data_IF_370557403335
#
_entry.id   IF_370557403335
#
_cell.length_a   1.000
_cell.length_b   1.000
_cell.length_c   1.000
_cell.angle_alpha   90.00
_cell.angle_beta   90.00
_cell.angle_gamma   90.00
#
_symmetry.space_group_name_H-M   'P 1'
#
loop_
_entity.id
_entity.type
_entity.pdbx_description
1 polymer ?
#
# COMPACT_ATOMS: atom_id res chain seq x y z
N UNK A 1 -40.23 -0.43 -9.37
CA UNK A 1 -39.58 -1.63 -10.18
C UNK A 1 -37.95 -2.06 -9.71
N UNK A 2 -37.82 -2.76 -9.16
CA UNK A 2 -36.28 -3.07 -7.80
C UNK A 2 -35.61 -3.67 -9.11
N UNK A 3 -34.64 -3.02 -9.30
CA UNK A 3 -33.51 -3.22 -10.34
C UNK A 3 -32.38 -4.51 -9.39
N UNK A 4 -32.69 -5.60 -9.54
CA UNK A 4 -31.55 -6.58 -8.89
C UNK A 4 -30.53 -6.37 -9.28
N UNK A 5 -29.48 -6.79 -8.33
CA UNK A 5 -28.54 -6.68 -8.74
C UNK A 5 -27.78 -7.12 -10.15
N UNK A 6 -26.87 -7.00 -10.93
CA UNK A 6 -26.97 -8.11 -11.73
C UNK A 6 -25.48 -9.13 -11.60
N UNK A 7 -26.18 -10.20 -11.38
CA UNK A 7 -25.11 -11.37 -10.79
C UNK A 7 -24.45 -12.36 -11.51
N UNK A 8 -24.51 -12.64 -12.54
CA UNK A 8 -24.18 -12.70 -13.93
C UNK A 8 -24.38 -12.24 -15.26
N UNK A 9 -23.18 -12.32 -16.02
CA UNK A 9 -23.11 -12.33 -17.28
C UNK A 9 -22.72 -13.29 -18.20
N UNK A 10 -23.54 -13.30 -19.36
CA UNK A 10 -22.79 -14.31 -20.42
C UNK A 10 -22.38 -13.80 -21.11
N UNK A 11 -21.07 -14.34 -21.85
CA UNK A 11 -19.94 -13.99 -22.98
C UNK A 11 -19.62 -15.42 -23.69
N UNK A 12 -20.00 -15.09 -25.09
CA UNK A 12 -19.97 -16.86 -25.52
C UNK A 12 -20.16 -17.85 -25.21
N UNK A 13 -21.65 -17.77 -24.66
CA UNK A 13 -22.38 -18.98 -24.13
C UNK A 13 -22.13 -19.62 -22.82
N UNK A 14 -21.02 -18.75 -22.22
CA UNK A 14 -20.35 -19.06 -20.96
C UNK A 14 -20.89 -17.72 -19.83
N UNK A 15 -21.36 -18.20 -18.82
CA UNK A 15 -22.09 -17.76 -17.64
C UNK A 15 -20.22 -17.13 -16.48
N UNK A 16 -20.53 -15.75 -16.78
CA UNK A 16 -19.30 -15.29 -15.64
C UNK A 16 -19.95 -14.68 -14.65
N UNK A 17 -19.94 -15.29 -13.67
CA UNK A 17 -19.98 -14.92 -12.57
C UNK A 17 -19.32 -13.42 -11.83
N UNK A 18 -19.85 -12.95 -11.26
CA UNK A 18 -19.68 -11.64 -10.45
C UNK A 18 -18.90 -12.00 -9.13
N UNK A 19 -17.59 -11.69 -8.97
CA UNK A 19 -16.88 -11.96 -7.82
C UNK A 19 -17.57 -9.95 -7.13
N UNK A 20 -17.52 -10.14 -5.83
CA UNK A 20 -17.20 -8.99 -4.99
C UNK A 20 -15.98 -8.55 -4.64
N UNK A 21 -14.96 -9.60 -4.54
CA UNK A 21 -13.12 -9.34 -4.56
C UNK A 21 -12.41 -10.71 -5.37
N UNK A 22 -11.49 -10.33 -5.55
CA UNK A 22 -10.61 -11.87 -6.04
C UNK A 22 -8.87 -11.27 -5.63
N UNK A 23 -8.20 -11.95 -5.85
CA UNK A 23 -6.94 -11.99 -5.40
C UNK A 23 -5.79 -11.57 -7.02
N UNK A 24 -5.90 -10.51 -7.37
CA UNK A 24 -4.40 -10.74 -8.49
C UNK A 24 -3.45 -10.07 -8.57
N UNK A 25 -2.51 -10.95 -9.04
CA UNK A 25 -1.02 -10.65 -8.92
C UNK A 25 -0.80 -10.52 -7.42
N UNK A 26 -1.01 -11.33 -6.71
CA UNK A 26 -0.63 -10.90 -5.30
C UNK A 26 -1.80 -9.93 -4.02
N UNK A 27 -2.35 -9.09 -5.17
CA UNK A 27 -3.33 -7.71 -4.62
C UNK A 27 -4.96 -8.10 -4.31
N UNK A 28 -5.28 -8.19 -3.19
CA UNK A 28 -6.77 -7.93 -3.53
C UNK A 28 -7.80 -6.70 -3.84
N UNK A 29 -8.44 -6.93 -4.96
CA UNK A 29 -9.04 -5.97 -5.64
C UNK A 29 -10.74 -6.40 -5.24
N UNK A 30 -11.19 -5.30 -4.69
CA UNK A 30 -12.74 -5.05 -4.36
C UNK A 30 -13.55 -4.21 -5.14
N UNK A 31 -14.63 -4.81 -5.35
CA UNK A 31 -15.74 -4.14 -6.73
C UNK A 31 -16.04 -2.79 -6.07
N UNK A 32 -16.11 -2.45 -4.97
CA UNK A 32 -15.95 -1.28 -4.37
C UNK A 32 -14.87 0.23 -4.10
N UNK A 33 -13.93 -0.60 -5.33
CA UNK A 33 -12.42 0.14 -4.61
C UNK A 33 -11.81 0.64 -3.59
N UNK A 34 -12.40 0.08 -2.87
CA UNK A 34 -11.98 -0.04 -1.56
C UNK A 34 -10.88 -0.45 -1.10
N UNK A 35 -9.53 0.07 -0.69
CA UNK A 35 -8.23 -0.37 -0.41
C UNK A 35 -8.37 -1.09 0.98
N UNK A 36 -8.98 -0.65 1.78
CA UNK A 36 -8.36 -0.41 3.51
C UNK A 36 -8.35 -1.83 3.75
N UNK A 37 -9.03 -2.99 2.95
CA UNK A 37 -9.02 -4.49 3.46
C UNK A 37 -7.45 -5.07 2.39
N UNK A 38 -6.86 -4.06 1.40
CA UNK A 38 -5.67 -5.45 1.02
C UNK A 38 -4.29 -4.19 1.92
N UNK A 39 -4.52 -2.83 2.28
CA UNK A 39 -3.49 -2.19 3.33
C UNK A 39 -3.69 -2.92 4.69
N UNK A 40 -4.30 -3.51 5.29
CA UNK A 40 -4.69 -4.15 6.71
C UNK A 40 -3.84 -5.78 6.52
N UNK A 41 -4.07 -6.23 5.08
CA UNK A 41 -3.44 -7.43 4.53
C UNK A 41 -2.17 -6.85 4.85
N UNK A 42 -1.43 -5.61 3.85
CA UNK A 42 -0.44 -5.86 3.51
C UNK A 42 0.77 -5.43 5.20
N UNK A 43 -0.16 -4.50 5.52
CA UNK A 43 0.54 -4.42 7.08
C UNK A 43 0.63 -5.87 7.93
N UNK A 44 -0.36 -6.59 8.02
CA UNK A 44 -0.08 -7.82 8.40
C UNK A 44 0.81 -8.89 8.33
N UNK A 45 1.47 -8.86 6.49
CA UNK A 45 2.36 -9.45 6.04
C UNK A 45 3.64 -8.58 6.48
N UNK A 46 3.51 -7.63 6.99
CA UNK A 46 4.76 -6.54 7.01
C UNK A 46 5.42 -7.18 8.63
N UNK A 47 3.87 -6.80 9.36
CA UNK A 47 4.43 -7.61 10.48
C UNK A 47 5.07 -9.26 10.98
N UNK A 48 4.82 -10.14 9.69
CA UNK A 48 5.24 -11.15 9.86
C UNK A 48 6.51 -10.93 9.24
N UNK A 49 7.07 -10.28 8.55
CA UNK A 49 8.55 -10.25 7.93
C UNK A 49 9.14 -9.93 9.07
N UNK A 50 8.88 -8.75 9.85
CA UNK A 50 9.71 -7.95 10.89
C UNK A 50 9.87 -9.27 11.99
N UNK A 51 8.66 -10.14 12.28
CA UNK A 51 8.96 -11.07 13.42
C UNK A 51 10.00 -12.23 12.66
N UNK A 52 10.04 -12.87 11.85
CA UNK A 52 10.40 -13.73 11.30
C UNK A 52 12.08 -13.04 11.20
N UNK A 53 12.28 -11.23 11.24
CA UNK A 53 13.40 -10.84 11.03
C UNK A 53 14.21 -10.95 12.41
N UNK A 54 13.03 -11.46 13.62
CA UNK A 54 13.14 -10.60 14.87
C UNK A 54 14.71 -11.47 15.63
N UNK A 55 15.42 -12.41 15.21
CA UNK A 55 17.13 -13.00 15.28
C UNK A 55 17.84 -11.62 15.61
N UNK A 56 17.94 -11.13 13.97
CA UNK A 56 18.81 -10.19 13.22
C UNK A 56 18.65 -9.48 14.32
N UNK A 57 17.45 -8.72 14.67
CA UNK A 57 17.02 -7.74 15.10
C UNK A 57 17.78 -7.58 16.57
N UNK A 58 17.53 -8.65 17.20
CA UNK A 58 17.92 -8.91 18.34
C UNK A 58 19.58 -8.70 18.60
N UNK A 59 20.15 -9.11 17.80
CA UNK A 59 21.90 -9.17 18.19
C UNK A 59 22.14 -7.71 18.12
N UNK A 60 23.33 -7.99 18.89
CA UNK A 60 23.90 -6.68 19.51
C UNK A 60 25.05 -6.35 18.51
N UNK A 61 25.52 -7.17 17.77
CA UNK A 61 26.64 -7.12 16.56
C UNK A 61 26.04 -6.21 15.87
N UNK A 62 24.99 -5.93 15.28
CA UNK A 62 24.20 -5.33 14.38
C UNK A 62 23.85 -3.92 14.80
N UNK A 63 24.21 -2.75 14.05
CA UNK A 63 24.50 -1.67 14.45
C UNK A 63 22.82 -0.95 13.91
N UNK A 64 22.14 -0.08 14.88
CA UNK A 64 20.98 0.21 14.56
C UNK A 64 20.71 1.21 13.19
N UNK A 65 21.71 1.74 12.76
CA UNK A 65 21.43 2.39 11.38
C UNK A 65 21.45 1.38 10.04
N UNK A 66 22.05 -0.18 10.31
CA UNK A 66 21.87 -1.45 9.78
C UNK A 66 20.45 -2.14 10.14
N UNK A 67 19.94 -2.20 11.04
CA UNK A 67 18.68 -2.82 11.13
C UNK A 67 17.65 -1.89 10.61
N UNK A 68 17.95 -0.86 10.60
CA UNK A 68 17.11 0.81 10.25
C UNK A 68 16.81 0.45 8.70
N UNK A 69 18.42 0.25 8.33
CA UNK A 69 18.09 -0.08 6.49
C UNK A 69 17.51 -1.77 5.77
N UNK A 70 17.85 -2.92 6.63
CA UNK A 70 16.84 -3.81 6.78
C UNK A 70 15.50 -3.91 6.97
N UNK A 71 14.69 -3.06 7.65
CA UNK A 71 13.70 -2.52 7.86
C UNK A 71 13.33 -2.52 6.51
N UNK A 72 13.85 -0.71 6.17
CA UNK A 72 13.51 -0.18 4.56
C UNK A 72 13.48 -1.35 3.67
N UNK A 73 14.60 -2.22 3.73
CA UNK A 73 14.74 -2.78 2.15
C UNK A 73 13.65 -3.96 2.09
N UNK A 74 13.45 -4.71 3.39
CA UNK A 74 12.61 -6.13 3.47
C UNK A 74 11.30 -5.98 3.58
N UNK A 75 11.04 -5.27 5.15
CA UNK A 75 9.72 -4.85 5.19
C UNK A 75 8.95 -4.31 5.01
N UNK A 76 10.00 -3.01 4.69
CA UNK A 76 8.47 -1.93 3.96
C UNK A 76 8.40 -2.11 2.44
N UNK A 77 9.13 -2.65 1.89
CA UNK A 77 8.92 -3.58 0.34
C UNK A 77 7.67 -4.68 0.45
N UNK A 78 7.27 -5.07 1.47
CA UNK A 78 6.46 -6.08 1.34
C UNK A 78 5.11 -5.64 1.63
N UNK A 79 5.06 -3.88 2.32
CA UNK A 79 4.12 -3.26 3.03
C UNK A 79 3.60 -2.60 1.60
N UNK A 80 4.50 -1.99 1.00
CA UNK A 80 4.76 -0.87 -0.26
C UNK A 80 3.51 -1.76 -1.61
N UNK A 81 3.58 -2.91 -1.51
CA UNK A 81 3.37 -3.52 -2.70
C UNK A 81 2.09 -3.44 -3.71
N UNK A 82 2.31 -3.05 -4.50
CA UNK A 82 0.87 -2.24 -5.05
C UNK A 82 0.54 -1.31 -5.09
N UNK A 83 0.99 -0.64 -3.90
CA UNK A 83 0.33 0.86 -3.13
C UNK A 83 0.38 1.87 -4.26
N UNK A 84 0.84 1.74 -5.13
CA UNK A 84 0.83 2.70 -6.22
C UNK A 84 -0.68 3.13 -7.19
N UNK A 85 -1.79 1.97 -7.11
CA UNK A 85 -3.55 1.90 -7.31
C UNK A 85 -3.96 2.29 -5.89
N UNK A 86 -3.36 2.28 -4.76
CA UNK A 86 -4.46 2.92 -3.53
C UNK A 86 -5.09 4.36 -3.46
N UNK A 87 -6.06 4.29 -3.36
CA UNK A 87 -6.43 5.36 -2.16
C UNK A 87 -6.48 5.13 -0.78
N UNK A 88 -5.27 5.75 -0.12
CA UNK A 88 -5.47 6.20 0.88
C UNK A 88 -6.02 6.73 1.74
N UNK A 89 -7.10 6.35 2.53
CA UNK A 89 -7.97 7.38 3.20
C UNK A 89 -7.10 7.69 4.97
N UNK A 90 -7.60 8.82 5.39
CA UNK A 90 -6.56 9.37 6.47
C UNK A 90 -6.64 8.11 7.95
N UNK A 91 -7.52 7.38 7.63
CA UNK A 91 -7.61 6.61 8.62
C UNK A 91 -6.81 5.17 8.48
N UNK A 92 -6.34 5.19 6.99
CA UNK A 92 -5.41 4.36 6.46
C UNK A 92 -3.77 4.70 6.89
N UNK A 93 -3.58 6.29 6.78
CA UNK A 93 -2.29 6.44 6.98
C UNK A 93 -1.99 6.50 8.22
N UNK A 94 -2.61 6.54 9.44
CA UNK A 94 -2.89 6.99 10.89
C UNK A 94 -2.29 5.32 10.84
N UNK A 95 -2.73 4.07 9.92
CA UNK A 95 -2.29 2.90 10.63
C UNK A 95 -0.81 2.48 10.39
N UNK A 96 -0.51 3.32 8.34
CA UNK A 96 0.69 3.03 7.87
C UNK A 96 1.49 3.78 9.08
N UNK A 97 1.24 4.64 9.56
CA UNK A 97 2.15 5.93 10.03
C UNK A 97 2.37 4.57 11.73
N UNK A 98 1.19 3.82 12.39
CA UNK A 98 1.44 3.37 13.60
C UNK A 98 2.49 1.99 12.99
N UNK A 99 2.05 1.56 12.64
CA UNK A 99 2.77 0.27 11.50
C UNK A 99 4.31 0.78 11.90
N UNK A 100 5.07 2.24 10.93
CA UNK A 100 6.19 2.10 10.60
C UNK A 100 6.92 3.03 12.82
N UNK A 101 6.22 3.45 13.24
CA UNK A 101 6.74 3.44 14.65
C UNK A 101 6.65 2.11 15.61
N UNK A 102 5.90 1.21 15.03
CA UNK A 102 5.75 -0.10 15.88
C UNK A 102 7.38 -0.39 15.14
N UNK A 103 7.34 -0.67 13.91
CA UNK A 103 8.74 -1.03 13.66
C UNK A 103 9.55 -0.94 14.27
N UNK A 104 9.95 0.55 14.67
CA UNK A 104 10.89 1.14 15.04
C UNK A 104 11.00 0.93 16.54
N UNK A 105 10.17 0.95 17.53
CA UNK A 105 10.15 0.92 18.92
C UNK A 105 10.85 -0.98 19.05
N UNK A 106 10.49 -1.61 17.85
CA UNK A 106 10.62 -3.31 18.39
C UNK A 106 12.10 -3.27 17.93
N UNK A 107 12.56 -2.58 16.93
CA UNK A 107 14.46 -2.24 16.72
C UNK A 107 15.16 -1.73 17.72
N UNK A 108 14.54 -0.75 18.71
CA UNK A 108 15.10 0.28 19.55
C UNK A 108 15.04 -0.99 21.06
N UNK A 109 14.00 -1.90 20.84
CA UNK A 109 13.50 -2.80 21.92
C UNK A 109 13.14 -1.65 23.48
N UNK A 110 12.06 -0.81 23.18
CA UNK A 110 11.57 0.36 23.52
C UNK A 110 10.13 -0.52 24.54
N UNK A 111 9.51 -0.75 25.76
CA UNK A 111 8.49 -1.42 26.23
C UNK A 111 7.56 -0.54 26.05
N UNK A 112 6.72 -0.30 26.08
CA UNK A 112 5.55 0.66 25.64
C UNK A 112 5.53 1.20 26.72
N UNK A 113 6.07 1.05 27.83
CA UNK A 113 5.94 1.49 29.41
C UNK A 113 7.22 2.61 29.62
N UNK A 114 8.06 2.93 28.63
CA UNK A 114 9.28 3.82 28.98
C UNK A 114 8.68 5.37 28.44
N UNK A 115 6.98 5.21 27.64
CA UNK A 115 6.28 6.93 27.63
C UNK A 115 7.12 7.49 26.42
N UNK A 116 8.45 6.77 25.89
CA UNK A 116 9.09 7.45 24.79
C UNK A 116 7.84 8.33 23.56
N UNK A 117 8.30 9.60 23.35
CA UNK A 117 7.27 10.19 21.97
C UNK A 117 7.97 9.93 20.88
N UNK A 118 6.67 9.84 19.89
CA UNK A 118 7.13 9.30 18.44
C UNK A 118 7.86 10.23 17.93
N UNK A 119 7.78 11.28 18.53
CA UNK A 119 9.03 12.21 17.91
C UNK A 119 10.36 12.11 18.01
N UNK A 120 10.59 11.31 19.31
CA UNK A 120 12.31 10.90 19.94
C UNK A 120 12.34 9.73 19.15
N UNK A 121 11.51 8.57 19.12
CA UNK A 121 11.57 7.54 17.98
C UNK A 121 11.86 7.95 16.81
N UNK A 122 11.43 8.58 16.09
CA UNK A 122 11.63 9.03 14.53
C UNK A 122 12.90 10.01 14.20
N UNK A 123 13.08 10.79 15.69
CA UNK A 123 14.61 11.04 15.36
C UNK A 123 15.93 10.54 15.61
N UNK A 124 15.45 9.23 16.52
CA UNK A 124 16.67 8.37 16.42
C UNK A 124 16.92 7.08 15.20
N UNK A 125 15.60 7.47 14.77
CA UNK A 125 15.55 5.91 13.36
C UNK A 125 15.31 6.21 12.31
N UNK A 126 15.05 7.52 12.12
CA UNK A 126 14.63 8.40 10.65
C UNK A 126 15.47 9.06 10.37
N UNK A 127 16.14 8.33 9.09
CA UNK A 127 16.87 9.08 8.47
C UNK A 127 16.14 8.99 6.89
N UNK A 128 15.54 9.71 6.75
CA UNK A 128 14.85 10.37 5.30
C UNK A 128 13.45 10.09 5.51
N UNK A 129 12.75 9.54 4.48
CA UNK A 129 11.89 9.74 4.05
C UNK A 129 10.61 8.55 4.90
N UNK A 130 9.70 9.04 5.29
CA UNK A 130 8.74 8.30 5.99
C UNK A 130 7.87 7.33 5.27
N UNK A 131 7.54 5.83 5.68
CA UNK A 131 6.93 4.99 5.01
C UNK A 131 5.68 5.77 3.86
N UNK A 132 4.86 6.50 4.71
CA UNK A 132 3.73 7.11 3.66
C UNK A 132 4.78 7.99 2.27
N UNK A 133 5.81 8.69 3.08
CA UNK A 133 6.61 10.02 2.13
C UNK A 133 7.31 8.39 0.71
N UNK A 134 7.16 7.45 1.33
CA UNK A 134 8.03 6.38 0.29
C UNK A 134 6.80 5.78 -1.03
N UNK A 135 5.92 5.68 -0.36
CA UNK A 135 4.17 5.59 -0.84
C UNK A 135 3.84 6.46 -2.02
N UNK A 136 4.41 7.65 -1.39
CA UNK A 136 3.75 8.62 -1.70
C UNK A 136 5.02 8.90 -3.75
N UNK A 137 5.90 8.85 -3.25
CA UNK A 137 7.07 8.62 -4.54
C UNK A 137 7.13 7.83 -5.23
N UNK A 138 6.63 6.12 -4.99
CA UNK A 138 6.14 5.45 -5.74
C UNK A 138 4.92 5.55 -6.62
N UNK A 139 3.99 6.09 -6.28
CA UNK A 139 2.60 6.29 -6.80
C UNK A 139 2.97 7.72 -7.96
N UNK A 140 3.95 8.57 -7.61
CA UNK A 140 4.26 9.72 -8.26
C UNK A 140 5.44 9.07 -9.25
N UNK A 141 5.99 8.12 -8.96
CA UNK A 141 7.33 7.65 -10.14
C UNK A 141 6.03 6.84 -11.12
N UNK A 142 5.15 6.30 -10.77
CA UNK A 142 4.14 5.42 -11.46
C UNK A 142 3.18 6.40 -12.51
N UNK A 143 2.93 7.61 -11.82
CA UNK A 143 2.28 8.82 -12.51
C UNK A 143 3.36 9.15 -13.61
N UNK A 144 4.75 10.14 -13.32
CA UNK A 144 5.01 9.84 -14.17
C UNK A 144 5.84 9.20 -15.52
N UNK A 145 5.66 7.88 -15.24
CA UNK A 145 5.48 6.54 -16.24
C UNK A 145 4.19 6.52 -17.29
N UNK A 146 3.43 6.99 -16.69
CA UNK A 146 2.01 7.26 -17.21
C UNK A 146 1.70 8.16 -18.48
N UNK A 147 2.61 8.94 -17.72
CA UNK A 147 2.10 9.89 -18.89
C UNK A 147 3.49 10.59 -19.66
N UNK A 148 3.94 10.03 -19.70
CA UNK A 148 5.37 9.93 -20.55
C UNK A 148 4.75 8.77 -21.96
N UNK A 149 3.53 7.70 -21.89
CA UNK A 149 3.40 6.98 -23.13
C UNK A 149 2.25 8.02 -23.73
N UNK A 150 2.57 7.63 -25.00
CA UNK A 150 1.97 8.69 -25.89
C UNK A 150 0.60 8.28 -26.07
N UNK A 151 -0.46 6.96 -26.13
CA UNK A 151 -1.41 6.07 -26.14
C UNK A 151 -1.49 5.20 -25.22
N UNK A 152 -1.19 5.39 -23.75
CA UNK A 152 -1.66 4.36 -23.07
C UNK A 152 -3.13 5.34 -22.42
N UNK A 153 -4.59 3.94 -22.65
CA UNK A 153 -5.65 3.92 -22.01
C UNK A 153 -5.78 4.57 -20.71
N UNK A 154 -5.08 4.48 -19.64
CA UNK A 154 -4.95 5.07 -18.28
C UNK A 154 -4.88 6.51 -18.46
N UNK A 155 -4.13 6.89 -19.19
CA UNK A 155 -3.58 8.52 -19.52
C UNK A 155 -4.66 9.25 -19.79
N UNK A 156 -5.59 8.57 -21.13
CA UNK A 156 -6.48 9.10 -21.56
C UNK A 156 -7.60 9.31 -20.20
N UNK A 157 -7.97 8.14 -19.71
CA UNK A 157 -9.00 7.80 -18.63
C UNK A 157 -8.68 8.69 -17.49
N UNK A 158 -7.22 9.12 -17.07
CA UNK A 158 -6.86 10.63 -15.96
C UNK A 158 -6.92 12.02 -16.29
N UNK A 159 -7.22 11.89 -17.35
CA UNK A 159 -6.78 13.70 -18.97
C UNK A 159 -8.42 13.72 -19.11
N UNK A 160 -9.55 13.05 -18.80
CA UNK A 160 -10.57 12.54 -19.24
C UNK A 160 -11.05 13.07 -20.79
N UNK A 161 -9.88 12.78 -21.46
CA UNK A 161 -9.92 12.70 -23.00
C UNK A 161 -10.58 11.09 -23.29
N UNK A 162 -11.24 11.35 -22.87
CA UNK A 162 -12.44 9.98 -23.85
C UNK A 162 -13.37 10.62 -25.09
N UNK A 163 -12.80 11.18 -26.07
CA UNK A 163 -13.45 11.40 -27.20
C UNK A 163 -15.10 10.86 -27.39
N UNK A 164 -15.88 11.25 -27.05
CA UNK A 164 -17.21 10.87 -27.29
C UNK A 164 -17.77 12.08 -28.19
N UNK A 165 -18.26 11.86 -29.43
CA UNK A 165 -18.71 12.81 -30.69
C UNK A 165 -19.60 13.31 -29.94
N UNK A 166 -20.02 14.52 -29.37
CA UNK A 166 -21.45 14.57 -28.41
C UNK A 166 -22.01 14.90 -30.15
N UNK A 167 -23.39 14.26 -30.18
CA UNK A 167 -23.69 13.88 -31.34
C UNK A 167 -24.95 15.89 -31.07
N UNK A 168 -24.22 16.39 -31.35
CA UNK A 168 -25.30 17.77 -31.84
C UNK A 168 -26.83 17.35 -32.69
N UNK A 169 -27.72 17.55 -31.78
CA UNK A 169 -29.24 17.35 -32.06
C UNK A 169 -30.02 18.28 -32.15
#
# INVERSE_FOLDING_TARGET
MASGAITSWERDGETVETASDFIFLGSKITADGDFSHEIKRRLLLGRKVMTNLDSIFKSRDITLPTKVRLVKGMVFPVVMYGCESWTVKKAERRRIDAFELWCYRRLLRDPWTARRSNQSILKETSSGCSLEGLMLKLKLQYFGHLMRRVDSLEKILMLGGIGGRRRRG
#
